data_IF_167571168936
#
_entry.id   IF_167571168936
#
_cell.length_a   1.000
_cell.length_b   1.000
_cell.length_c   1.000
_cell.angle_alpha   90.00
_cell.angle_beta   90.00
_cell.angle_gamma   90.00
#
_symmetry.space_group_name_H-M   'P 1'
#
loop_
_entity.id
_entity.type
_entity.pdbx_description
1 polymer ?
#
# COMPACT_ATOMS: atom_id res chain seq x y z
N UNK A 1 -8.29 30.19 8.98
CA UNK A 1 -8.80 29.43 9.41
C UNK A 1 -10.33 29.72 9.78
N UNK A 2 -11.15 28.81 9.22
CA UNK A 2 -12.55 28.70 9.69
C UNK A 2 -12.18 28.23 11.24
N UNK A 3 -12.82 29.14 12.26
CA UNK A 3 -13.08 28.94 13.35
C UNK A 3 -12.93 27.77 14.15
N UNK A 4 -13.75 26.40 13.60
CA UNK A 4 -13.95 25.52 14.04
C UNK A 4 -13.16 23.81 12.69
N UNK A 5 -11.96 24.23 12.57
CA UNK A 5 -11.08 23.18 12.01
C UNK A 5 -11.05 23.18 10.95
N UNK A 6 -12.39 23.69 10.24
CA UNK A 6 -13.07 23.25 8.64
C UNK A 6 -11.83 23.79 8.00
N UNK A 7 -11.11 23.00 7.11
CA UNK A 7 -9.84 23.09 5.82
C UNK A 7 -10.67 23.29 4.57
N UNK A 8 -10.63 24.36 4.13
CA UNK A 8 -10.68 24.06 2.29
C UNK A 8 -9.42 23.12 1.63
N UNK A 9 -10.48 22.11 0.79
CA UNK A 9 -9.40 21.19 -0.16
C UNK A 9 -8.69 22.23 -1.28
N UNK A 10 -8.12 22.13 -1.58
CA UNK A 10 -7.34 22.61 -2.89
C UNK A 10 -6.63 21.67 -3.54
N UNK A 11 -6.84 20.93 -5.10
CA UNK A 11 -6.52 20.49 -6.00
C UNK A 11 -5.26 20.84 -6.96
N UNK A 12 -4.21 20.00 -6.88
CA UNK A 12 -3.47 20.43 -8.28
C UNK A 12 -3.41 19.43 -8.88
N UNK A 13 -3.66 19.83 -10.02
CA UNK A 13 -3.36 18.54 -11.25
C UNK A 13 -3.02 19.28 -12.61
N UNK A 14 -2.57 19.08 -13.70
CA UNK A 14 -1.68 18.70 -14.65
C UNK A 14 -3.13 19.76 -15.45
N UNK A 15 -2.16 20.61 -16.65
CA UNK A 15 -3.45 21.19 -17.10
C UNK A 15 -4.67 20.59 -17.65
N UNK A 16 -4.42 19.52 -18.20
CA UNK A 16 -5.36 18.42 -18.82
C UNK A 16 -5.52 17.35 -18.30
N UNK A 17 -6.07 17.39 -17.09
CA UNK A 17 -6.67 15.82 -16.29
C UNK A 17 -6.86 14.88 -17.23
N UNK A 18 -6.63 13.62 -16.63
CA UNK A 18 -6.32 12.23 -17.14
C UNK A 18 -7.80 11.75 -17.78
N UNK A 19 -8.19 11.37 -18.44
CA UNK A 19 -9.86 11.41 -18.61
C UNK A 19 -10.14 9.83 -18.42
N UNK A 20 -10.83 9.34 -17.87
CA UNK A 20 -11.41 7.96 -17.76
C UNK A 20 -12.86 7.66 -18.24
N UNK A 21 -13.14 6.59 -18.46
CA UNK A 21 -14.45 6.01 -18.86
C UNK A 21 -14.66 4.99 -17.73
N UNK A 22 -16.25 5.25 -17.06
CA UNK A 22 -16.68 4.04 -16.25
C UNK A 22 -17.54 3.19 -17.15
N UNK A 23 -17.81 2.31 -16.01
CA UNK A 23 -18.19 0.73 -16.70
C UNK A 23 -19.30 1.09 -17.64
N UNK A 24 -20.60 2.20 -17.08
CA UNK A 24 -21.74 2.36 -17.84
C UNK A 24 -21.33 3.22 -19.03
N UNK A 25 -20.42 3.92 -19.32
CA UNK A 25 -19.78 4.25 -20.57
C UNK A 25 -19.69 6.01 -20.49
N UNK A 26 -19.90 6.58 -19.09
CA UNK A 26 -20.13 7.65 -18.59
C UNK A 26 -18.30 8.38 -18.83
N UNK A 27 -18.46 9.17 -18.86
CA UNK A 27 -16.54 9.90 -19.51
C UNK A 27 -16.56 10.95 -18.38
N UNK A 28 -15.39 10.43 -17.41
CA UNK A 28 -15.06 11.49 -16.06
C UNK A 28 -13.34 11.76 -16.09
N UNK A 29 -12.84 12.28 -15.71
CA UNK A 29 -11.55 13.03 -15.32
C UNK A 29 -11.03 12.50 -13.65
N UNK A 30 -9.98 12.19 -13.56
CA UNK A 30 -9.14 11.69 -12.69
C UNK A 30 -9.01 12.67 -11.42
N UNK A 31 -9.43 14.04 -11.96
CA UNK A 31 -9.53 15.67 -10.66
C UNK A 31 -11.15 14.97 -10.31
N UNK A 32 -12.32 15.22 -11.06
CA UNK A 32 -13.42 14.73 -11.18
C UNK A 32 -13.67 13.79 -9.53
N UNK A 33 -12.62 12.71 -9.84
CA UNK A 33 -12.74 11.50 -9.09
C UNK A 33 -12.24 11.82 -7.91
N UNK A 34 -11.18 11.92 -7.92
CA UNK A 34 -10.56 12.63 -6.69
C UNK A 34 -11.80 13.63 -6.18
N UNK A 35 -12.16 14.79 -6.21
CA UNK A 35 -13.15 15.33 -5.91
C UNK A 35 -14.30 14.92 -5.53
N UNK A 36 -14.50 14.12 -5.72
CA UNK A 36 -15.59 13.12 -5.62
C UNK A 36 -15.59 11.96 -4.21
N UNK A 37 -14.22 11.48 -4.15
CA UNK A 37 -14.37 10.62 -3.14
C UNK A 37 -13.33 11.13 -1.89
N UNK A 38 -12.44 12.17 -2.00
CA UNK A 38 -11.77 12.79 -0.72
C UNK A 38 -12.71 13.37 0.06
N UNK A 39 -12.89 12.90 1.23
CA UNK A 39 -13.98 13.91 2.38
C UNK A 39 -13.43 14.65 3.00
N UNK A 40 -14.47 16.03 3.34
CA UNK A 40 -13.98 16.91 3.79
C UNK A 40 -12.60 17.03 4.70
N UNK A 41 -12.18 17.82 5.11
CA UNK A 41 -10.98 18.06 5.93
C UNK A 41 -11.56 18.63 7.10
N UNK A 42 -11.86 18.13 8.43
CA UNK A 42 -12.24 18.29 9.40
C UNK A 42 -11.48 17.94 10.41
N UNK A 43 -10.78 19.29 11.17
CA UNK A 43 -9.34 19.01 12.14
C UNK A 43 -10.16 19.18 13.27
N UNK A 44 -9.40 18.67 14.08
CA UNK A 44 -10.18 18.75 15.46
C UNK A 44 -9.27 20.32 16.30
N UNK A 45 -10.04 21.24 16.75
CA UNK A 45 -9.75 22.78 17.22
C UNK A 45 -8.80 22.78 17.99
N UNK A 46 -8.95 21.59 19.14
CA UNK A 46 -8.30 21.15 20.53
C UNK A 46 -6.76 20.90 19.72
N UNK A 47 -6.79 20.68 18.66
CA UNK A 47 -5.15 20.04 18.20
C UNK A 47 -3.83 21.28 17.61
N UNK A 48 -3.98 22.39 18.78
CA UNK A 48 -3.71 23.76 17.93
C UNK A 48 -2.40 23.60 16.90
N UNK A 49 -1.90 23.16 16.65
CA UNK A 49 -0.94 22.67 15.53
C UNK A 49 -1.14 21.68 14.36
N UNK A 50 0.03 21.38 13.69
CA UNK A 50 -0.29 20.26 12.40
C UNK A 50 0.15 19.09 12.66
N UNK A 51 1.55 18.76 14.13
CA UNK A 51 2.20 18.09 15.00
C UNK A 51 1.06 17.39 15.89
N UNK A 52 0.47 17.70 16.42
CA UNK A 52 -0.52 17.45 17.26
C UNK A 52 -1.98 16.79 16.13
N UNK A 53 -2.38 17.41 15.36
CA UNK A 53 -3.06 16.66 14.49
C UNK A 53 -2.61 15.43 13.99
N UNK A 54 -1.05 15.39 12.78
CA UNK A 54 -0.55 13.99 13.09
C UNK A 54 -0.19 13.12 14.01
N UNK A 55 -0.08 13.50 14.92
CA UNK A 55 0.02 12.56 16.49
C UNK A 55 -1.03 11.96 16.70
N UNK A 56 -2.18 12.51 16.58
CA UNK A 56 -3.67 12.03 16.68
C UNK A 56 -4.46 11.05 15.67
N UNK A 57 -3.68 11.07 14.43
CA UNK A 57 -3.96 10.04 13.86
C UNK A 57 -3.19 9.19 13.96
N UNK A 58 -2.19 9.04 14.23
CA UNK A 58 -1.44 7.74 14.77
C UNK A 58 -1.58 6.84 16.22
N UNK A 59 -2.29 8.23 17.16
CA UNK A 59 -3.00 7.12 18.03
C UNK A 59 -4.87 6.94 18.37
N UNK A 60 -5.71 7.58 17.55
CA UNK A 60 -7.06 7.68 17.46
C UNK A 60 -6.93 6.09 16.50
N UNK A 61 -6.68 6.03 15.45
CA UNK A 61 -7.04 5.07 14.94
C UNK A 61 -6.07 3.56 14.56
N UNK A 62 -6.93 2.58 14.89
CA UNK A 62 -6.18 0.86 14.83
C UNK A 62 -6.32 0.83 13.91
N UNK A 63 -5.44 0.23 12.90
CA UNK A 63 -5.88 -0.79 11.63
C UNK A 63 -6.47 -1.59 11.31
N UNK A 64 -7.11 -1.67 10.61
CA UNK A 64 -7.86 -3.31 10.45
C UNK A 64 -7.21 -4.27 10.02
N UNK A 65 -8.00 -5.49 11.00
CA UNK A 65 -6.99 -6.77 11.80
C UNK A 65 -6.95 -7.49 10.15
N UNK A 66 -5.67 -7.54 9.83
CA UNK A 66 -5.22 -8.09 8.60
C UNK A 66 -4.39 -9.12 8.62
N UNK A 67 -4.32 -10.16 8.42
CA UNK A 67 -3.59 -11.60 8.46
C UNK A 67 -2.79 -11.91 7.23
N UNK A 68 -1.26 -11.59 7.36
CA UNK A 68 -0.86 -12.06 5.78
C UNK A 68 0.47 -12.83 6.11
N UNK A 69 1.01 -13.52 5.11
CA UNK A 69 1.88 -14.36 4.89
C UNK A 69 3.35 -13.34 4.24
N UNK A 70 4.71 -13.94 4.77
CA UNK A 70 5.61 -12.90 3.89
C UNK A 70 6.93 -13.73 3.23
N UNK A 71 7.06 -13.59 2.40
CA UNK A 71 8.50 -14.10 1.43
C UNK A 71 9.48 -13.29 1.68
N UNK A 72 10.56 -13.73 1.46
CA UNK A 72 12.06 -12.63 1.33
C UNK A 72 12.21 -13.61 -0.26
N UNK A 73 12.92 -12.36 -0.68
CA UNK A 73 13.37 -12.59 -2.15
C UNK A 73 14.43 -11.91 -2.86
N UNK A 74 15.42 -13.11 -3.22
CA UNK A 74 16.69 -12.48 -3.07
C UNK A 74 17.27 -11.76 -4.64
N UNK A 75 17.34 -10.33 -4.29
CA UNK A 75 17.32 -9.70 -5.65
C UNK A 75 19.24 -10.11 -6.04
N UNK A 76 18.94 -9.91 -7.60
CA UNK A 76 20.39 -10.48 -8.15
C UNK A 76 21.38 -9.94 -8.32
N UNK A 77 21.35 -8.06 -7.86
CA UNK A 77 22.24 -7.85 -7.53
C UNK A 77 22.91 -8.02 -5.91
N UNK A 78 23.71 -8.47 -5.70
CA UNK A 78 24.32 -9.04 -4.19
C UNK A 78 23.35 -7.68 -3.57
N UNK A 79 22.65 -7.60 -2.62
CA UNK A 79 21.83 -6.69 -2.67
C UNK A 79 20.25 -6.67 -2.52
N UNK A 80 19.80 -7.21 -1.62
CA UNK A 80 18.27 -7.35 -0.85
C UNK A 80 17.34 -8.16 -1.11
N UNK A 81 16.08 -8.20 -0.41
CA UNK A 81 14.98 -9.05 -0.22
C UNK A 81 14.04 -8.76 0.54
N UNK A 82 12.73 -8.22 -0.26
CA UNK A 82 11.53 -8.71 0.23
C UNK A 82 10.26 -8.31 -0.48
N UNK A 83 9.85 -9.54 -0.78
CA UNK A 83 8.14 -8.91 -1.74
C UNK A 83 7.25 -9.90 -0.82
N UNK A 84 6.12 -9.21 -0.58
CA UNK A 84 5.34 -9.83 0.36
C UNK A 84 3.69 -10.43 -0.42
N UNK A 85 3.62 -11.24 -0.73
CA UNK A 85 2.21 -11.51 -1.55
C UNK A 85 1.54 -11.95 -0.05
N UNK A 86 -0.24 -10.67 0.00
CA UNK A 86 -0.80 -11.26 0.83
C UNK A 86 -1.77 -12.58 0.06
N UNK A 87 -1.98 -13.32 1.28
CA UNK A 87 -3.27 -14.09 1.01
C UNK A 87 -3.94 -14.47 2.21
N UNK A 88 -5.27 -13.94 1.74
CA UNK A 88 -6.60 -13.61 3.31
C UNK A 88 -6.79 -14.97 3.37
N UNK A 89 -6.04 -15.55 4.74
CA UNK A 89 -6.32 -16.76 5.15
C UNK A 89 -6.70 -16.40 6.90
N UNK A 90 -8.46 -16.15 6.88
CA UNK A 90 -8.80 -16.31 8.13
C UNK A 90 -8.13 -17.30 9.15
N UNK A 91 -7.38 -18.29 9.19
CA UNK A 91 -6.76 -19.27 9.86
C UNK A 91 -5.71 -18.45 10.15
N UNK A 92 -5.01 -17.85 10.37
CA UNK A 92 -3.41 -17.21 10.91
C UNK A 92 -3.95 -16.81 12.65
N UNK A 93 -3.29 -17.58 12.98
CA UNK A 93 -3.46 -17.32 14.60
C UNK A 93 -2.54 -16.26 14.80
N UNK A 94 -1.38 -15.78 13.88
CA UNK A 94 -0.45 -14.40 14.04
C UNK A 94 -1.20 -13.33 13.12
N UNK A 95 -0.96 -12.56 12.75
CA UNK A 95 -0.94 -11.36 12.56
C UNK A 95 -0.01 -11.27 11.28
N UNK A 96 1.49 -12.21 11.51
CA UNK A 96 2.19 -12.04 9.98
C UNK A 96 2.90 -13.27 10.43
N UNK A 97 2.90 -14.15 9.06
CA UNK A 97 4.03 -15.49 9.17
C UNK A 97 4.99 -15.53 8.04
N UNK A 98 5.83 -16.08 7.87
CA UNK A 98 6.22 -16.92 7.00
C UNK A 98 5.99 -18.04 5.91
N UNK A 99 5.85 -17.30 5.09
CA UNK A 99 5.88 -18.87 3.42
C UNK A 99 6.19 -19.74 3.80
N UNK A 100 6.34 -21.18 4.20
CA UNK A 100 6.98 -22.08 3.70
C UNK A 100 7.33 -21.94 1.89
N UNK A 101 8.32 -23.15 1.76
CA UNK A 101 8.47 -23.31 0.44
C UNK A 101 7.52 -23.56 -0.18
N UNK A 102 7.26 -25.09 0.16
CA UNK A 102 5.81 -25.67 -0.19
C UNK A 102 4.93 -24.58 -0.47
N UNK A 103 4.76 -24.00 0.34
CA UNK A 103 3.62 -22.74 0.49
C UNK A 103 3.54 -21.91 -0.49
N UNK A 104 4.68 -21.49 -0.49
CA UNK A 104 4.89 -20.41 -1.47
C UNK A 104 5.07 -20.98 -3.19
N UNK A 105 5.44 -22.17 -3.31
CA UNK A 105 5.23 -22.96 -4.38
C UNK A 105 3.77 -23.39 -4.90
N UNK A 106 2.80 -23.42 -4.02
CA UNK A 106 1.59 -23.48 -3.80
C UNK A 106 1.03 -22.33 -4.54
N UNK A 107 1.47 -21.05 -4.60
CA UNK A 107 0.59 -20.00 -4.98
C UNK A 107 0.42 -20.03 -6.58
N UNK A 108 -0.52 -20.52 -6.88
CA UNK A 108 -1.16 -20.03 -8.47
C UNK A 108 -1.48 -18.58 -8.69
N UNK A 109 -1.69 -18.11 -9.91
CA UNK A 109 -2.21 -17.36 -10.55
C UNK A 109 -4.03 -17.22 -10.16
N UNK A 110 -4.59 -16.58 -9.80
CA UNK A 110 -6.03 -16.43 -10.03
C UNK A 110 -6.52 -14.96 -10.94
N UNK A 111 -6.90 -15.70 -12.10
CA UNK A 111 -6.52 -15.00 -12.86
C UNK A 111 -8.35 -14.12 -13.51
N UNK A 112 -9.16 -14.92 -12.23
CA UNK A 112 -10.11 -13.52 -11.91
C UNK A 112 -10.11 -12.63 -10.97
N UNK A 113 -9.10 -12.54 -10.80
CA UNK A 113 -8.69 -10.94 -9.87
C UNK A 113 -7.74 -10.16 -10.50
N UNK A 114 -7.72 -9.12 -10.59
CA UNK A 114 -6.52 -8.08 -11.02
C UNK A 114 -5.78 -7.89 -9.94
N UNK A 115 -4.41 -8.11 -10.03
CA UNK A 115 -3.01 -7.87 -9.91
C UNK A 115 -3.22 -6.39 -8.76
N UNK A 116 -2.74 -6.53 -7.98
CA UNK A 116 -2.48 -4.71 -7.00
C UNK A 116 -1.18 -5.14 -6.09
N UNK A 117 -0.16 -4.49 -6.60
CA UNK A 117 1.44 -4.48 -6.04
C UNK A 117 1.12 -3.28 -5.66
N UNK A 118 1.56 -2.96 -4.22
CA UNK A 118 1.34 -1.67 -3.08
C UNK A 118 2.36 -1.47 -2.65
N UNK A 119 3.28 -0.25 -2.87
CA UNK A 119 4.63 -0.02 -1.86
C UNK A 119 4.14 0.59 -0.94
N UNK A 120 4.55 0.40 -0.01
CA UNK A 120 4.99 1.04 1.48
C UNK A 120 5.60 2.76 1.15
N UNK A 121 5.40 3.41 2.13
CA UNK A 121 6.01 4.89 2.39
C UNK A 121 6.83 4.95 3.26
N UNK A 122 7.34 6.02 3.91
CA UNK A 122 8.03 6.35 5.08
C UNK A 122 8.23 5.74 6.48
N UNK A 123 7.10 4.87 6.75
CA UNK A 123 6.71 4.41 7.62
C UNK A 123 7.18 2.83 7.47
N UNK A 124 7.28 2.23 6.52
CA UNK A 124 8.13 1.30 6.02
C UNK A 124 7.85 0.18 6.57
N UNK A 125 6.53 -0.25 5.94
CA UNK A 125 6.06 -1.21 6.33
C UNK A 125 4.14 -1.84 5.43
N UNK A 126 4.28 -3.27 5.34
CA UNK A 126 2.75 -3.48 5.08
C UNK A 126 2.53 -3.39 6.80
N UNK A 127 2.54 -3.45 7.58
CA UNK A 127 2.26 -2.94 8.80
C UNK A 127 1.45 -1.72 9.33
N UNK A 128 1.47 -1.09 8.58
CA UNK A 128 1.16 0.59 8.45
C UNK A 128 -0.35 1.02 8.18
N UNK A 129 -0.95 1.23 9.27
CA UNK A 129 -2.79 1.67 9.40
C UNK A 129 -2.89 2.20 8.16
N UNK A 130 -2.57 3.11 7.85
CA UNK A 130 -3.02 3.73 6.23
C UNK A 130 -2.72 2.87 5.25
N UNK A 131 -1.78 2.12 5.30
CA UNK A 131 -2.13 1.41 4.18
C UNK A 131 -2.92 -0.02 4.51
N UNK A 132 -3.10 -0.46 5.59
CA UNK A 132 -4.46 -1.75 5.84
C UNK A 132 -5.51 -1.22 5.72
N UNK A 133 -6.08 0.15 6.11
CA UNK A 133 -7.08 1.07 5.52
C UNK A 133 -7.50 0.86 3.89
N UNK A 134 -6.90 1.54 3.45
CA UNK A 134 -6.74 1.48 1.76
C UNK A 134 -6.54 -0.20 0.98
N UNK A 135 -6.20 -1.11 1.16
CA UNK A 135 -6.09 -2.87 1.28
C UNK A 135 -7.51 -3.02 1.63
N UNK A 136 -7.71 -3.18 2.94
CA UNK A 136 -9.01 -3.47 3.91
C UNK A 136 -10.54 -3.19 2.72
N UNK A 137 -10.53 -2.30 1.62
CA UNK A 137 -11.29 -1.41 0.80
C UNK A 137 -11.37 -2.29 -0.30
N UNK A 138 -10.10 -2.82 -0.77
CA UNK A 138 -9.72 -3.71 -2.19
C UNK A 138 -9.73 -5.29 -1.95
N UNK A 139 -9.91 -5.44 -0.57
CA UNK A 139 -9.62 -6.99 -0.46
C UNK A 139 -10.49 -8.09 -1.22
N UNK A 140 -11.73 -7.71 -1.16
CA UNK A 140 -12.91 -8.54 -1.95
C UNK A 140 -12.81 -8.80 -3.64
N UNK A 141 -11.91 -7.94 -4.18
CA UNK A 141 -12.34 -7.51 -5.49
C UNK A 141 -10.50 -8.22 -6.25
N UNK A 142 -9.42 -7.93 -5.66
CA UNK A 142 -8.30 -7.77 -6.09
C UNK A 142 -7.02 -8.99 -5.20
N UNK A 143 -6.29 -9.28 -5.83
CA UNK A 143 -5.24 -10.11 -5.41
C UNK A 143 -4.09 -9.27 -5.04
N UNK A 144 -3.76 -8.95 -3.94
CA UNK A 144 -2.90 -7.56 -3.23
C UNK A 144 -1.81 -8.06 -3.25
N UNK A 145 -0.38 -7.63 -3.17
CA UNK A 145 0.85 -7.56 -2.78
C UNK A 145 1.51 -6.70 -2.44
N UNK A 146 1.99 -6.67 -1.11
CA UNK A 146 2.40 -5.39 -0.74
C UNK A 146 4.43 -5.71 -0.71
N UNK A 147 5.20 -4.63 -1.18
CA UNK A 147 6.48 -4.79 -1.74
C UNK A 147 6.99 -4.33 -0.16
N UNK A 148 7.45 -4.77 0.51
CA UNK A 148 8.64 -4.01 1.92
C UNK A 148 9.73 -3.82 1.43
N UNK A 149 10.67 -2.65 1.52
CA UNK A 149 11.77 -2.35 1.10
C UNK A 149 12.41 -2.86 1.65
N UNK A 150 13.78 -2.68 1.48
CA UNK A 150 15.54 -3.02 1.95
C UNK A 150 15.18 -2.36 3.51
N UNK A 151 15.93 -3.09 4.48
CA UNK A 151 15.72 -2.66 5.48
C UNK A 151 14.36 -2.10 6.40
N UNK A 152 13.56 -2.35 5.94
CA UNK A 152 12.12 -1.62 6.14
C UNK A 152 11.09 -3.46 6.79
N UNK A 153 10.33 -2.72 7.62
CA UNK A 153 9.39 -3.84 8.19
C UNK A 153 10.34 -5.13 8.86
N UNK A 154 11.23 -4.90 9.54
CA UNK A 154 12.12 -5.99 10.33
C UNK A 154 12.83 -6.93 9.59
N UNK A 155 12.93 -6.09 7.91
CA UNK A 155 14.15 -7.28 6.92
C UNK A 155 15.21 -6.73 7.37
N UNK A 156 15.68 -8.06 7.04
CA UNK A 156 17.33 -7.55 7.54
C UNK A 156 18.38 -6.93 6.83
N UNK A 157 19.04 -5.84 7.08
CA UNK A 157 19.86 -5.43 6.52
C UNK A 157 21.15 -6.08 5.87
N UNK A 158 21.22 -6.20 4.64
CA UNK A 158 22.06 -6.87 3.80
C UNK A 158 22.61 -5.99 2.70
N UNK A 159 22.45 -4.64 2.65
CA UNK A 159 22.98 -3.86 1.90
C UNK A 159 23.64 -2.58 2.32
N UNK A 160 24.87 -1.58 2.28
CA UNK A 160 25.02 -0.60 2.31
C UNK A 160 23.91 0.77 1.67
N UNK A 161 22.86 0.17 0.82
CA UNK A 161 21.78 1.36 0.18
C UNK A 161 20.65 0.82 0.90
N UNK A 162 20.44 1.76 1.71
CA UNK A 162 19.10 1.84 2.75
C UNK A 162 17.76 2.07 1.67
N UNK A 163 16.38 1.50 1.85
CA UNK A 163 15.50 2.39 1.33
C UNK A 163 15.35 4.01 0.78
N UNK A 164 14.89 3.99 -0.13
CA UNK A 164 14.67 5.29 -0.89
C UNK A 164 13.66 5.52 -1.79
N UNK A 165 12.61 6.35 -2.06
CA UNK A 165 11.42 6.07 -2.73
C UNK A 165 11.80 5.88 -4.57
N UNK A 166 12.88 6.69 -4.56
CA UNK A 166 13.26 7.06 -5.75
C UNK A 166 14.14 5.52 -6.70
N UNK A 167 14.39 4.67 -5.49
CA UNK A 167 14.98 3.35 -5.80
C UNK A 167 14.35 2.59 -6.67
N UNK A 168 13.90 2.26 -7.55
CA UNK A 168 12.72 1.45 -8.66
C UNK A 168 13.35 0.30 -8.75
N UNK A 169 14.78 0.26 -8.69
CA UNK A 169 15.56 -1.13 -9.19
C UNK A 169 14.80 -2.55 -8.58
N UNK A 170 14.47 -2.37 -7.15
CA UNK A 170 14.01 -3.40 -6.21
C UNK A 170 12.80 -3.85 -7.01
N UNK A 171 12.09 -2.75 -6.75
CA UNK A 171 10.28 -2.81 -7.30
C UNK A 171 10.47 -3.42 -8.94
N UNK A 172 11.43 -3.02 -9.89
CA UNK A 172 11.37 -3.50 -11.02
C UNK A 172 11.92 -5.03 -11.15
N UNK A 173 12.14 -5.53 -10.01
CA UNK A 173 12.55 -7.23 -10.13
C UNK A 173 11.50 -7.84 -9.92
N UNK A 174 10.78 -7.21 -8.76
CA UNK A 174 9.87 -7.46 -8.25
C UNK A 174 8.38 -8.19 -9.41
N UNK A 175 8.49 -6.83 -10.33
CA UNK A 175 7.12 -6.72 -11.37
C UNK A 175 7.33 -7.84 -12.25
N UNK A 176 8.97 -7.89 -12.80
CA UNK A 176 9.56 -9.02 -13.48
C UNK A 176 9.27 -10.35 -13.14
N UNK A 177 9.59 -10.51 -11.75
CA UNK A 177 8.77 -11.84 -11.18
C UNK A 177 7.59 -11.86 -11.16
N UNK A 178 6.97 -11.51 -10.69
CA UNK A 178 4.93 -11.29 -10.89
C UNK A 178 4.65 -11.88 -12.98
N UNK A 179 5.38 -10.96 -13.34
CA UNK A 179 4.84 -11.03 -14.81
C UNK A 179 5.62 -12.61 -15.51
N UNK A 180 6.33 -13.28 -15.03
CA UNK A 180 6.92 -14.77 -15.17
C UNK A 180 6.45 -15.78 -14.34
N UNK A 181 5.88 -15.69 -13.05
CA UNK A 181 5.38 -16.78 -12.38
C UNK A 181 3.41 -16.36 -12.00
N UNK A 182 3.01 -15.55 -12.95
CA UNK A 182 1.65 -15.05 -12.62
C UNK A 182 0.76 -14.52 -13.93
N UNK A 183 1.12 -15.08 -14.65
CA UNK A 183 0.52 -14.35 -15.66
C UNK A 183 -0.84 -13.40 -16.22
#
# INVERSE_FOLDING_TARGET
MDWLGRSKIQFTHAASPLKLERRDGESTDLLQVCEQSIPPCNLSPVLFNGHLQTLWTTVRQDAPPIYYKRRTFEATTKNTTALLRWTLWSALSLKTVFYTDDEFQAIGSDDTKPQLIVLHGMTGGSHEPYLRHCIALLNEGWSICVVNSRGCAGSKITSEVLYNARATWDFRQVVTWFQAEIP
#
